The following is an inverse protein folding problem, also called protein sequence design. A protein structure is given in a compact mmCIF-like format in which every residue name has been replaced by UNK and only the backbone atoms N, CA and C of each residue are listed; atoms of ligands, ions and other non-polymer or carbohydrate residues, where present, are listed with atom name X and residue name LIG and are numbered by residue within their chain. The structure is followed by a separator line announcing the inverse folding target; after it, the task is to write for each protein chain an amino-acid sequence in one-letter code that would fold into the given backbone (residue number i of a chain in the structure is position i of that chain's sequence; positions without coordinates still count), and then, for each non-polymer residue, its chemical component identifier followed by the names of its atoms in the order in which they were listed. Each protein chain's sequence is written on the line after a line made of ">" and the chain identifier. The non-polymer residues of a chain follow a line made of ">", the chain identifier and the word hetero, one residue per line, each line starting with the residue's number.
data_IF_457027948993
#
_entry.id   IF_457027948993
#
_cell.length_a   1.000
_cell.length_b   1.000
_cell.length_c   1.000
_cell.angle_alpha   90.00
_cell.angle_beta   90.00
_cell.angle_gamma   90.00
#
_symmetry.space_group_name_H-M   'P 1'
#
loop_
_entity.id
_entity.type
_entity.pdbx_description
1 polymer ?
#
# COMPACT_ATOMS: atom_id res chain seq x y z
N UNK A 1 -20.77 28.32 -11.48
CA UNK A 1 -19.83 27.30 -11.34
C UNK A 1 -19.80 26.43 -12.34
N UNK A 2 -19.42 26.38 -13.47
CA UNK A 2 -19.00 25.27 -14.82
C UNK A 2 -17.80 25.06 -15.27
N UNK A 3 -16.70 25.94 -14.85
CA UNK A 3 -15.28 26.10 -15.89
C UNK A 3 -14.27 25.19 -15.29
N UNK A 4 -14.49 23.99 -14.28
CA UNK A 4 -13.16 23.27 -13.98
C UNK A 4 -13.39 22.18 -14.35
N UNK A 5 -14.07 21.81 -15.13
CA UNK A 5 -14.87 20.51 -15.61
C UNK A 5 -13.95 20.04 -17.19
N UNK A 6 -14.26 21.60 -17.79
CA UNK A 6 -13.56 21.75 -19.10
C UNK A 6 -12.26 21.55 -19.03
N UNK A 7 -11.25 22.08 -18.28
CA UNK A 7 -9.92 21.96 -17.86
C UNK A 7 -9.46 20.51 -17.95
N UNK A 8 -10.23 19.70 -17.06
CA UNK A 8 -9.85 18.28 -16.95
C UNK A 8 -10.55 17.49 -18.03
N UNK A 9 -11.13 18.06 -18.99
CA UNK A 9 -11.60 16.96 -20.27
C UNK A 9 -10.79 17.59 -20.97
N UNK A 10 -9.73 18.66 -21.42
CA UNK A 10 -9.12 18.79 -22.28
C UNK A 10 -7.73 18.24 -21.81
N UNK A 11 -7.28 18.04 -20.59
CA UNK A 11 -6.19 17.07 -20.00
C UNK A 11 -6.64 15.83 -20.24
N UNK A 12 -7.32 14.82 -20.44
CA UNK A 12 -7.61 13.75 -20.77
C UNK A 12 -7.91 13.91 -22.19
N UNK A 13 -8.11 14.85 -22.76
CA UNK A 13 -7.64 14.50 -24.16
C UNK A 13 -6.57 14.80 -24.74
N UNK A 14 -5.78 15.89 -24.42
CA UNK A 14 -4.27 16.01 -24.43
C UNK A 14 -3.83 14.80 -24.32
N UNK A 15 -3.42 14.00 -23.20
CA UNK A 15 -3.50 12.53 -22.64
C UNK A 15 -3.78 11.50 -23.73
N UNK A 16 -4.48 11.37 -24.31
CA UNK A 16 -5.18 10.35 -25.28
C UNK A 16 -4.53 10.84 -26.49
N UNK A 17 -4.25 12.38 -26.84
CA UNK A 17 -3.97 12.67 -27.95
C UNK A 17 -2.00 12.32 -28.19
N UNK A 18 -1.50 12.36 -27.30
CA UNK A 18 -0.42 12.18 -27.06
C UNK A 18 0.26 10.25 -26.82
N UNK A 19 -0.96 9.37 -26.80
CA UNK A 19 -1.41 7.82 -26.35
C UNK A 19 -1.10 7.87 -27.90
N UNK A 20 -2.02 8.14 -28.72
CA UNK A 20 -2.59 7.93 -30.29
C UNK A 20 -1.04 8.68 -31.10
N UNK A 21 -0.51 9.46 -30.81
CA UNK A 21 0.88 9.61 -31.61
C UNK A 21 2.27 8.76 -31.83
N UNK A 22 2.43 7.84 -30.47
CA UNK A 22 3.51 7.14 -30.00
C UNK A 22 3.32 5.36 -30.29
N UNK A 23 1.75 5.22 -30.31
CA UNK A 23 1.78 4.19 -31.09
C UNK A 23 1.84 3.89 -32.55
N UNK A 24 2.61 3.28 -33.84
CA UNK A 24 2.14 2.55 -34.63
C UNK A 24 0.94 2.38 -35.07
N UNK A 25 0.13 3.05 -36.01
CA UNK A 25 -1.11 2.37 -36.24
C UNK A 25 -0.84 0.91 -36.73
N UNK A 26 -1.50 0.11 -35.90
CA UNK A 26 -1.71 -1.41 -36.21
C UNK A 26 -2.59 -1.51 -37.80
N UNK A 27 -1.99 -1.57 -38.83
CA UNK A 27 -2.97 -1.99 -40.17
C UNK A 27 -4.11 -3.24 -39.68
N UNK A 28 -4.99 -3.25 -40.46
CA UNK A 28 -6.47 -4.29 -39.38
C UNK A 28 -6.73 -5.32 -40.06
N UNK A 29 -6.05 -5.89 -40.25
CA UNK A 29 -6.14 -7.17 -40.63
C UNK A 29 -5.54 -8.80 -40.34
N UNK A 30 -5.05 -8.40 -39.11
CA UNK A 30 -4.54 -9.45 -38.26
C UNK A 30 -5.47 -9.60 -36.81
N UNK A 31 -6.03 -10.87 -36.96
CA UNK A 31 -7.00 -11.18 -35.46
C UNK A 31 -5.99 -11.11 -34.40
N UNK A 32 -6.73 -10.99 -33.36
CA UNK A 32 -6.00 -10.70 -32.37
C UNK A 32 -5.93 -11.81 -31.24
N UNK A 33 -4.40 -12.11 -31.11
CA UNK A 33 -4.07 -13.52 -30.08
C UNK A 33 -3.12 -12.71 -28.74
N UNK A 34 -3.40 -13.81 -27.89
CA UNK A 34 -2.75 -13.62 -26.69
C UNK A 34 -1.50 -13.15 -26.49
N UNK A 35 -0.47 -13.45 -27.24
CA UNK A 35 0.61 -13.22 -27.59
C UNK A 35 1.33 -11.98 -27.86
N UNK A 36 0.68 -10.74 -28.23
CA UNK A 36 0.49 -9.41 -28.74
C UNK A 36 0.10 -8.41 -27.43
N UNK A 37 0.36 -8.80 -26.36
CA UNK A 37 0.54 -8.24 -25.41
C UNK A 37 1.74 -7.62 -24.67
N UNK A 38 2.20 -6.26 -24.96
CA UNK A 38 4.04 -6.15 -24.44
C UNK A 38 4.32 -6.33 -23.01
N UNK A 39 4.93 -7.57 -22.95
CA UNK A 39 5.78 -8.01 -21.64
C UNK A 39 6.97 -6.92 -21.44
N UNK A 40 6.76 -5.56 -22.11
CA UNK A 40 7.35 -4.62 -21.59
C UNK A 40 7.19 -3.83 -20.73
N UNK A 41 8.06 -3.54 -19.64
CA UNK A 41 7.67 -2.38 -19.02
C UNK A 41 7.58 -1.01 -19.70
N UNK A 42 6.15 0.03 -19.91
CA UNK A 42 6.18 1.00 -20.49
C UNK A 42 7.21 1.96 -20.06
N UNK A 43 7.65 2.50 -21.56
CA UNK A 43 9.00 3.60 -21.46
C UNK A 43 9.10 4.42 -20.23
N UNK A 44 10.33 4.84 -20.06
CA UNK A 44 10.56 5.33 -18.83
C UNK A 44 10.12 6.97 -18.66
N UNK A 45 9.99 7.36 -19.90
CA UNK A 45 9.20 8.83 -20.32
C UNK A 45 8.00 8.65 -19.69
N UNK A 46 6.85 7.64 -20.24
CA UNK A 46 5.40 7.94 -20.34
C UNK A 46 5.72 7.40 -18.54
N UNK A 47 6.02 7.08 -17.83
CA UNK A 47 6.39 6.88 -16.32
C UNK A 47 6.65 8.00 -15.57
N UNK A 48 7.68 8.82 -15.75
CA UNK A 48 8.05 9.98 -15.32
C UNK A 48 7.37 10.83 -15.98
N UNK A 49 6.72 10.96 -16.88
CA UNK A 49 5.57 11.78 -17.36
C UNK A 49 4.46 11.84 -16.83
N UNK A 50 4.13 10.82 -15.63
CA UNK A 50 3.08 10.60 -15.30
C UNK A 50 3.54 10.74 -13.58
N UNK A 51 4.68 10.56 -12.97
CA UNK A 51 4.73 10.64 -11.37
C UNK A 51 4.99 12.19 -11.27
N UNK A 52 5.89 13.11 -12.17
CA UNK A 52 6.07 14.56 -11.65
C UNK A 52 4.54 15.09 -11.32
N UNK A 53 4.12 15.55 -12.23
CA UNK A 53 2.53 15.81 -11.86
C UNK A 53 1.91 15.07 -10.59
N UNK A 54 1.59 13.79 -10.50
CA UNK A 54 1.37 13.35 -9.45
C UNK A 54 2.28 14.23 -8.23
N UNK A 55 3.40 13.95 -7.91
CA UNK A 55 3.66 14.63 -6.44
C UNK A 55 3.81 15.66 -6.40
N UNK A 56 4.03 17.23 -7.67
CA UNK A 56 3.59 18.35 -7.48
C UNK A 56 2.45 18.81 -7.22
N UNK A 57 1.14 17.94 -7.80
CA UNK A 57 -0.45 17.95 -7.52
C UNK A 57 -1.14 17.11 -6.16
N UNK A 58 -0.16 16.04 -5.98
CA UNK A 58 -0.27 15.43 -4.50
C UNK A 58 0.71 15.65 -3.67
N UNK A 59 1.32 17.16 -2.54
CA UNK A 59 2.51 16.71 -1.26
C UNK A 59 1.98 15.52 -1.11
N UNK A 60 3.49 14.87 -1.46
CA UNK A 60 3.82 13.94 -0.19
C UNK A 60 3.68 14.04 0.99
N UNK A 61 2.84 12.91 1.70
CA UNK A 61 3.11 12.87 3.10
C UNK A 61 4.19 13.29 3.95
N UNK A 62 4.22 14.09 4.50
CA UNK A 62 5.80 14.88 5.04
C UNK A 62 6.62 13.38 5.78
N UNK A 63 6.30 12.30 5.80
CA UNK A 63 7.07 11.29 6.60
C UNK A 63 7.73 10.20 6.03
N UNK A 64 7.21 9.88 4.54
CA UNK A 64 7.40 8.99 3.80
C UNK A 64 9.45 9.02 3.55
N UNK A 65 9.90 8.98 3.84
CA UNK A 65 11.82 9.45 3.81
C UNK A 65 12.49 8.36 2.73
N UNK A 66 12.14 7.02 3.41
CA UNK A 66 12.56 5.88 2.70
C UNK A 66 12.13 5.52 1.77
N UNK A 67 10.74 5.70 1.51
CA UNK A 67 10.29 5.70 0.30
C UNK A 67 10.23 6.43 -0.92
N UNK A 68 10.53 7.48 -0.56
CA UNK A 68 11.43 8.93 -1.74
C UNK A 68 12.50 8.45 -1.77
N UNK A 69 13.60 7.91 -1.10
CA UNK A 69 14.52 7.43 -1.46
C UNK A 69 14.82 6.34 -2.63
N UNK A 70 14.13 5.01 -2.02
CA UNK A 70 13.89 4.06 -3.34
C UNK A 70 12.98 4.99 -4.44
N UNK A 71 12.11 5.45 -4.59
CA UNK A 71 11.30 6.19 -6.03
C UNK A 71 12.55 6.92 -6.68
N UNK A 72 13.18 8.07 -5.92
CA UNK A 72 13.93 8.24 -6.53
C UNK A 72 15.23 7.60 -7.23
N UNK A 73 15.95 6.85 -6.66
CA UNK A 73 16.87 5.54 -6.88
C UNK A 73 16.27 4.81 -8.40
N UNK A 74 14.64 4.68 -8.32
CA UNK A 74 14.19 3.94 -9.36
C UNK A 74 13.61 4.66 -10.67
N UNK A 75 13.87 5.75 -10.56
CA UNK A 75 13.36 6.57 -11.45
C UNK A 75 14.36 7.44 -11.99
N UNK A 76 15.93 7.49 -11.60
CA UNK A 76 17.25 8.49 -11.82
C UNK A 76 16.98 9.47 -11.73
N UNK A 77 15.72 9.89 -10.75
CA UNK A 77 15.61 11.71 -10.65
C UNK A 77 16.49 11.93 -9.37
N UNK A 78 16.88 13.43 -9.57
CA UNK A 78 17.37 14.06 -8.41
C UNK A 78 16.59 14.12 -6.84
N UNK A 79 17.85 13.96 -6.36
CA UNK A 79 17.17 13.95 -5.01
C UNK A 79 17.26 15.22 -4.62
N UNK A 80 16.20 15.96 -4.08
CA UNK A 80 16.20 17.09 -3.12
C UNK A 80 16.27 16.84 -2.00
N UNK A 81 17.74 17.26 -1.50
CA UNK A 81 18.55 16.74 -0.06
C UNK A 81 17.95 17.58 1.32
N UNK A 82 17.53 19.01 0.70
CA UNK A 82 16.48 19.55 1.33
C UNK A 82 15.50 19.36 1.88
N UNK A 83 14.88 18.70 0.61
CA UNK A 83 13.19 18.18 1.77
C UNK A 83 13.75 16.91 2.08
N UNK A 84 14.62 15.63 1.56
CA UNK A 84 14.78 14.91 2.31
C UNK A 84 15.45 15.14 4.08
N UNK A 85 16.36 16.02 4.38
CA UNK A 85 16.85 16.20 5.23
C UNK A 85 15.52 16.76 6.34
N UNK A 86 14.24 16.91 5.82
CA UNK A 86 12.95 17.95 6.53
C UNK A 86 12.22 16.88 6.93
N UNK A 87 12.28 15.85 6.32
CA UNK A 87 11.60 14.81 6.56
C UNK A 87 12.23 13.91 7.27
N UNK A 88 13.42 13.75 7.39
CA UNK A 88 14.38 12.57 8.09
C UNK A 88 14.09 13.25 9.89
N UNK A 89 13.89 14.50 9.68
CA UNK A 89 14.05 15.18 10.96
C UNK A 89 12.67 15.07 11.38
N UNK A 90 11.43 15.32 11.04
CA UNK A 90 10.42 15.24 11.09
C UNK A 90 9.92 13.63 11.75
N UNK A 91 10.70 12.96 10.92
CA UNK A 91 10.40 11.11 11.44
C UNK A 91 11.27 10.92 12.98
N UNK A 92 12.89 11.65 13.11
CA UNK A 92 13.52 11.27 14.24
C UNK A 92 12.71 11.91 15.24
N UNK A 93 12.01 13.10 15.42
CA UNK A 93 11.34 13.82 16.16
C UNK A 93 10.12 13.10 16.29
N UNK A 94 9.08 12.42 15.62
CA UNK A 94 8.25 11.61 16.14
C UNK A 94 8.37 10.28 16.61
N UNK A 95 9.36 9.72 16.42
CA UNK A 95 9.63 8.55 16.56
C UNK A 95 10.53 8.55 18.24
N UNK A 96 11.39 9.69 18.02
CA UNK A 96 11.88 9.62 19.97
C UNK A 96 10.77 10.29 20.44
N UNK A 97 9.24 10.98 20.36
CA UNK A 97 8.32 10.75 20.72
C UNK A 97 7.36 9.50 21.48
N UNK A 98 7.58 8.65 20.37
CA UNK A 98 6.85 7.53 20.50
C UNK A 98 7.91 6.31 21.45
N UNK A 99 9.14 6.82 21.25
CA UNK A 99 10.30 6.18 22.26
C UNK A 99 10.29 6.06 23.87
N UNK A 100 9.79 7.70 23.88
CA UNK A 100 9.95 8.19 25.08
C UNK A 100 8.50 7.53 25.64
N UNK A 101 7.01 8.05 24.88
CA UNK A 101 5.58 7.19 24.96
C UNK A 101 5.82 5.70 25.07
N UNK A 102 6.74 4.74 24.70
CA UNK A 102 6.80 3.37 25.37
C UNK A 102 7.34 2.97 26.48
N UNK A 103 8.67 3.80 26.56
CA UNK A 103 9.69 3.92 27.97
C UNK A 103 8.51 4.66 29.10
N UNK A 104 8.08 5.52 29.22
CA UNK A 104 7.10 5.90 30.30
C UNK A 104 5.69 4.74 30.15
N UNK A 105 5.11 3.88 29.26
CA UNK A 105 4.07 2.95 29.56
C UNK A 105 5.16 2.07 30.16
N UNK A 106 6.31 1.68 29.49
CA UNK A 106 6.79 0.76 30.10
C UNK A 106 7.13 0.72 31.77
N UNK A 107 7.35 2.04 32.18
CA UNK A 107 7.83 2.25 33.55
C UNK A 107 6.38 2.28 34.56
N UNK A 108 5.72 2.79 33.67
CA UNK A 108 4.59 3.98 34.84
C UNK A 108 3.02 3.34 34.24
N UNK A 109 2.86 2.16 33.72
CA UNK A 109 1.49 1.89 32.92
C UNK A 109 1.58 0.22 32.62
N UNK A 110 0.04 -0.33 32.54
CA UNK A 110 -0.19 -1.65 32.46
C UNK A 110 0.35 -2.29 30.87
N UNK A 111 0.34 -3.68 30.98
CA UNK A 111 0.27 -4.35 29.71
C UNK A 111 -0.45 -3.70 28.80
N UNK A 112 -1.49 -3.41 28.95
CA UNK A 112 -2.63 -3.14 27.92
C UNK A 112 -1.43 -1.65 27.27
N UNK A 113 -1.29 -0.53 27.95
CA UNK A 113 -1.06 0.93 27.27
C UNK A 113 0.45 0.42 26.77
N UNK A 114 1.09 -0.54 26.89
CA UNK A 114 2.50 -0.71 26.35
C UNK A 114 2.22 -1.81 25.13
N UNK A 115 1.08 -2.02 25.45
CA UNK A 115 0.58 -2.59 23.63
C UNK A 115 0.60 -1.83 22.80
N UNK A 116 -0.67 -0.70 23.21
CA UNK A 116 -1.13 0.43 22.55
C UNK A 116 0.18 1.16 21.80
N UNK A 117 1.22 1.94 22.72
CA UNK A 117 2.29 2.02 22.51
C UNK A 117 3.12 1.74 20.85
N UNK A 118 3.28 0.41 21.33
CA UNK A 118 3.88 -0.27 20.57
C UNK A 118 2.80 -0.55 19.26
N UNK A 119 2.11 -0.55 19.21
CA UNK A 119 0.99 -0.23 17.67
C UNK A 119 1.49 0.63 17.26
N UNK A 120 0.85 2.03 17.93
CA UNK A 120 1.60 3.31 17.67
C UNK A 120 2.44 3.38 16.98
N UNK A 121 3.58 3.35 17.25
CA UNK A 121 4.93 2.80 17.20
C UNK A 121 5.17 2.30 15.76
N UNK A 122 4.76 0.88 15.86
CA UNK A 122 4.50 0.50 14.45
C UNK A 122 3.98 0.84 13.31
N UNK A 123 2.33 1.14 13.53
CA UNK A 123 1.87 2.24 12.22
C UNK A 123 2.55 3.33 11.80
N UNK A 124 3.46 3.79 12.89
CA UNK A 124 4.16 4.44 12.12
C UNK A 124 5.28 4.86 11.20
N UNK A 125 6.15 3.11 11.72
CA UNK A 125 6.79 2.24 10.65
C UNK A 125 6.50 2.50 9.78
N UNK A 126 5.14 1.85 9.84
CA UNK A 126 4.42 1.57 8.66
C UNK A 126 4.07 2.54 7.25
N UNK A 127 4.00 3.73 7.97
CA UNK A 127 3.18 4.72 7.50
C UNK A 127 4.85 5.73 6.99
N UNK A 128 5.73 5.48 7.17
CA UNK A 128 7.08 6.08 7.06
C UNK A 128 7.55 5.29 5.87
N UNK A 129 7.05 3.95 5.99
CA UNK A 129 7.52 2.95 4.13
C UNK A 129 9.34 2.04 5.18
N UNK A 130 9.27 2.35 6.02
CA UNK A 130 10.04 1.21 6.70
C UNK A 130 9.62 -0.18 6.87
N UNK A 131 10.36 -1.27 6.28
CA UNK A 131 9.88 -2.52 5.76
C UNK A 131 10.19 -3.40 6.82
N UNK A 132 11.83 -3.32 6.85
CA UNK A 132 12.06 -3.73 8.24
C UNK A 132 11.68 -3.85 9.65
N UNK A 133 11.83 -2.42 9.67
CA UNK A 133 11.62 -2.14 11.22
C UNK A 133 9.77 -1.76 11.48
N UNK A 134 9.15 -1.80 10.62
CA UNK A 134 7.28 -2.38 10.62
C UNK A 134 7.11 -3.77 10.52
N UNK A 135 7.96 -4.60 10.56
CA UNK A 135 8.08 -6.05 9.99
C UNK A 135 8.39 -6.28 11.53
N UNK A 136 9.22 -5.97 12.03
CA UNK A 136 10.23 -6.09 13.48
C UNK A 136 8.98 -6.05 14.82
N UNK A 137 9.00 -4.67 14.51
CA UNK A 137 7.49 -3.94 15.60
C UNK A 137 6.56 -4.91 15.42
N UNK A 138 5.90 -4.87 14.22
CA UNK A 138 4.67 -5.89 14.15
C UNK A 138 4.60 -7.13 14.88
N UNK A 139 5.83 -7.83 14.79
CA UNK A 139 6.02 -9.40 15.56
C UNK A 139 5.77 -9.10 16.69
N UNK A 140 6.80 -8.05 17.52
CA UNK A 140 6.46 -7.57 19.20
C UNK A 140 5.40 -7.99 19.38
N UNK A 141 4.65 -6.92 18.42
CA UNK A 141 3.26 -5.70 18.95
C UNK A 141 2.37 -7.44 18.70
N UNK A 142 2.29 -8.44 17.82
CA UNK A 142 1.79 -9.83 18.36
C UNK A 142 1.84 -10.56 19.39
N UNK A 143 2.90 -11.01 19.68
CA UNK A 143 3.47 -11.91 20.60
C UNK A 143 3.66 -11.56 21.94
N UNK A 144 2.67 -9.89 22.13
CA UNK A 144 2.09 -9.36 23.40
C UNK A 144 0.72 -9.12 23.80
N UNK A 145 0.07 -9.37 22.21
CA UNK A 145 -1.46 -9.21 21.89
C UNK A 145 -1.78 -10.64 22.61
N UNK A 146 -3.01 -10.68 23.31
CA UNK A 146 -3.60 -11.70 23.63
C UNK A 146 -4.72 -11.81 23.11
N UNK A 147 -5.93 -10.77 22.79
CA UNK A 147 -6.95 -10.54 22.41
C UNK A 147 -6.85 -11.23 20.71
N UNK A 148 -7.41 -12.59 20.11
CA UNK A 148 -7.53 -12.40 18.41
C UNK A 148 -8.15 -11.32 17.74
N UNK A 149 -8.93 -10.81 17.86
CA UNK A 149 -9.10 -9.28 16.92
C UNK A 149 -8.10 -8.39 17.23
N UNK A 150 -7.12 -8.05 17.85
CA UNK A 150 -5.70 -7.31 17.66
C UNK A 150 -5.23 -8.41 16.78
N UNK A 151 -4.78 -9.25 17.16
CA UNK A 151 -3.98 -10.73 16.11
C UNK A 151 -4.37 -10.26 15.21
N UNK A 152 -5.41 -10.41 14.68
CA UNK A 152 -5.71 -10.31 13.30
C UNK A 152 -5.75 -8.73 12.31
N UNK A 153 -6.01 -7.71 13.09
CA UNK A 153 -5.49 -6.27 12.87
C UNK A 153 -4.40 -6.67 12.44
N UNK A 154 -3.59 -6.90 13.12
CA UNK A 154 -1.88 -6.79 13.06
C UNK A 154 -1.50 -7.49 11.56
N UNK A 155 -2.15 -8.55 11.48
CA UNK A 155 -2.01 -9.75 10.30
C UNK A 155 -2.51 -8.77 8.89
N UNK A 156 -3.73 -7.56 8.85
CA UNK A 156 -4.06 -7.06 8.22
C UNK A 156 -2.82 -5.95 7.62
N UNK A 157 -2.74 -5.28 8.80
CA UNK A 157 -1.42 -4.44 8.75
C UNK A 157 -0.14 -5.24 7.79
N UNK A 158 0.08 -6.56 8.07
CA UNK A 158 1.17 -7.13 7.06
C UNK A 158 1.00 -7.78 5.74
N UNK A 159 -0.27 -7.81 5.70
CA UNK A 159 -1.06 -8.07 4.42
C UNK A 159 -1.14 -7.07 3.58
N UNK A 160 -1.22 -5.46 3.96
CA UNK A 160 -1.25 -4.44 3.17
C UNK A 160 0.27 -4.09 2.80
N UNK A 161 1.20 -4.02 3.94
CA UNK A 161 2.43 -4.13 3.60
C UNK A 161 3.22 -4.85 2.56
N UNK A 162 2.80 -6.45 2.28
CA UNK A 162 3.13 -7.21 1.55
C UNK A 162 2.39 -6.79 -0.18
N UNK A 163 1.18 -6.23 -0.04
CA UNK A 163 0.36 -5.96 -1.25
C UNK A 163 1.26 -4.17 -1.62
N UNK A 164 1.39 -3.73 -0.52
CA UNK A 164 2.29 -2.37 -1.47
C UNK A 164 3.44 -2.70 -1.93
N UNK A 165 4.67 -3.92 -0.95
CA UNK A 165 6.00 -4.32 -1.87
C UNK A 165 5.61 -5.16 -2.93
N UNK A 166 4.15 -5.70 -3.09
CA UNK A 166 3.79 -6.83 -3.81
C UNK A 166 4.85 -8.04 -3.67
N UNK A 167 5.20 -8.88 -2.33
CA UNK A 167 6.00 -9.80 -1.91
C UNK A 167 4.52 -10.99 -2.10
N UNK A 168 4.65 -12.13 -2.95
CA UNK A 168 3.66 -12.74 -2.90
C UNK A 168 4.76 -13.77 -1.58
N UNK A 169 5.10 -14.01 -1.37
CA UNK A 169 5.74 -14.96 0.05
C UNK A 169 5.38 -14.60 1.08
N UNK A 170 5.35 -13.26 1.44
CA UNK A 170 4.88 -12.50 2.68
C UNK A 170 3.31 -12.68 2.69
N UNK A 171 2.81 -12.19 1.26
CA UNK A 171 1.05 -12.22 1.15
C UNK A 171 0.40 -13.45 1.70
N UNK A 172 0.90 -14.60 0.85
CA UNK A 172 0.51 -15.83 0.99
C UNK A 172 0.39 -16.89 2.55
N UNK A 173 1.80 -16.28 3.49
CA UNK A 173 1.88 -16.94 4.56
C UNK A 173 1.11 -15.90 5.37
N UNK A 174 0.86 -14.55 5.56
CA UNK A 174 -0.01 -14.06 6.01
C UNK A 174 -1.30 -14.23 5.69
N UNK A 175 -2.06 -14.66 4.75
CA UNK A 175 -3.31 -15.01 4.53
C UNK A 175 -4.33 -16.27 4.95
N UNK A 176 -2.68 -17.15 5.36
CA UNK A 176 -3.05 -18.53 5.91
C UNK A 176 -3.29 -18.33 7.04
N UNK A 177 -2.56 -17.75 7.94
CA UNK A 177 -2.21 -16.96 9.42
C UNK A 177 -3.67 -16.04 9.85
N UNK A 178 -3.82 -15.85 8.56
CA UNK A 178 -5.18 -14.65 8.48
C UNK A 178 -6.55 -15.82 8.74
N UNK A 179 -6.79 -17.18 7.87
CA UNK A 179 -7.96 -17.70 7.67
C UNK A 179 -7.37 -18.70 8.99
N UNK A 180 -6.22 -19.05 9.60
CA UNK A 180 -6.40 -19.81 10.96
C UNK A 180 -7.41 -19.12 11.87
N UNK A 181 -7.09 -17.66 12.36
CA UNK A 181 -7.54 -17.13 13.32
C UNK A 181 -8.79 -17.03 12.80
N UNK A 182 -9.31 -16.71 11.87
CA UNK A 182 -10.95 -16.49 11.58
C UNK A 182 -11.63 -17.71 11.57
N UNK A 183 -11.15 -18.93 11.39
CA UNK A 183 -11.56 -20.09 11.81
C UNK A 183 -11.59 -20.41 13.68
N UNK A 184 -10.54 -20.12 14.21
CA UNK A 184 -10.69 -19.98 15.31
C UNK A 184 -11.97 -19.18 16.72
N UNK A 185 -12.15 -17.96 15.72
CA UNK A 185 -12.81 -17.26 16.03
C UNK A 185 -13.17 -15.71 15.25
N UNK A 186 -13.56 -15.53 14.19
CA UNK A 186 -13.40 -14.63 13.44
C UNK A 186 -14.55 -13.94 13.77
N UNK A 187 -14.81 -12.53 13.82
CA UNK A 187 -16.11 -11.39 13.44
C UNK A 187 -15.98 -11.90 12.15
N UNK A 188 -17.56 -11.10 11.52
CA UNK A 188 -18.37 -11.52 9.97
C UNK A 188 -17.22 -10.42 8.95
N UNK A 189 -17.10 -9.03 10.01
CA UNK A 189 -17.09 -7.85 9.29
C UNK A 189 -15.05 -8.24 8.58
N UNK A 190 -14.34 -8.61 9.54
CA UNK A 190 -13.21 -9.00 9.65
C UNK A 190 -12.94 -10.73 8.53
N UNK A 191 -13.81 -10.63 8.37
CA UNK A 191 -13.98 -12.52 7.62
C UNK A 191 -14.37 -11.45 5.95
N UNK A 192 -15.37 -10.65 5.63
CA UNK A 192 -15.19 -9.97 4.72
C UNK A 192 -14.00 -9.27 4.07
N UNK A 193 -13.74 -8.50 5.03
CA UNK A 193 -12.16 -8.00 4.87
C UNK A 193 -11.14 -8.52 4.44
N UNK A 194 -10.97 -10.27 4.72
CA UNK A 194 -10.07 -11.01 4.50
C UNK A 194 -10.20 -11.58 3.25
N UNK A 195 -11.29 -11.39 2.57
CA UNK A 195 -11.89 -11.98 1.18
C UNK A 195 -11.78 -11.25 0.00
N UNK A 196 -11.53 -9.54 0.16
CA UNK A 196 -11.28 -8.33 -0.02
C UNK A 196 -10.10 -8.64 -0.73
N UNK A 197 -9.02 -8.97 0.82
CA UNK A 197 -7.31 -8.89 0.15
C UNK A 197 -6.92 -9.72 -0.59
N UNK A 198 -7.46 -11.34 -0.66
CA UNK A 198 -7.50 -12.38 -1.21
C UNK A 198 -7.79 -12.35 -2.69
N UNK A 199 -9.13 -11.48 -2.90
CA UNK A 199 -9.70 -11.10 -4.16
C UNK A 199 -8.78 -10.67 -4.62
N UNK A 200 -7.89 -9.09 -4.10
CA UNK A 200 -7.16 -8.01 -4.98
C UNK A 200 -5.79 -8.89 -4.87
N UNK A 201 -5.55 -10.20 -4.02
CA UNK A 201 -4.09 -10.76 -4.71
C UNK A 201 -4.61 -12.07 -5.84
N UNK A 202 -5.78 -12.67 -6.17
CA UNK A 202 -6.04 -13.23 -7.21
C UNK A 202 -5.97 -12.42 -8.39
N UNK A 203 -6.18 -11.36 -7.92
CA UNK A 203 -6.35 -10.73 -9.08
C UNK A 203 -4.72 -10.10 -9.94
N UNK A 204 -3.81 -10.06 -9.07
CA UNK A 204 -2.54 -9.76 -9.29
C UNK A 204 -1.50 -10.46 -9.97
N UNK A 205 -2.12 -12.28 -9.06
CA UNK A 205 -1.52 -13.42 -9.57
C UNK A 205 -2.57 -14.17 -11.35
N UNK A 206 -3.32 -12.97 -11.55
CA UNK A 206 -4.48 -13.11 -13.05
C UNK A 206 -5.28 -14.18 -12.71
N UNK A 207 -5.57 -15.03 -11.19
CA UNK A 207 -6.60 -16.28 -11.21
C UNK A 207 -7.57 -15.33 -11.44
N UNK A 208 -9.05 -14.65 -12.28
CA UNK A 208 -9.75 -14.28 -11.91
C UNK A 208 -11.14 -15.03 -11.67
N UNK A 209 -10.93 -16.03 -12.07
CA UNK A 209 -11.85 -17.14 -11.79
C UNK A 209 -11.78 -17.10 -10.14
N UNK A 210 -11.60 -16.92 -9.60
CA UNK A 210 -11.70 -17.29 -7.70
C UNK A 210 -11.90 -15.75 -7.39
N UNK A 211 -10.62 -14.53 -7.99
CA UNK A 211 -10.79 -12.82 -7.57
C UNK A 211 -12.54 -12.91 -8.01
N UNK A 212 -13.05 -13.19 -8.86
CA UNK A 212 -14.48 -12.89 -9.23
C UNK A 212 -15.51 -13.35 -8.28
N UNK A 213 -15.51 -14.73 -8.20
CA UNK A 213 -16.72 -15.22 -6.85
C UNK A 213 -16.27 -14.34 -5.26
N UNK A 214 -14.97 -14.27 -4.91
CA UNK A 214 -14.52 -13.90 -3.53
C UNK A 214 -14.80 -12.22 -3.72
N UNK A 215 -15.18 -11.45 -4.80
CA UNK A 215 -15.78 -10.16 -5.29
C UNK A 215 -17.13 -10.02 -5.22
N UNK A 216 -17.92 -10.81 -6.09
CA UNK A 216 -18.93 -10.95 -5.85
C UNK A 216 -19.69 -11.29 -4.43
N UNK A 217 -19.25 -12.30 -3.49
CA UNK A 217 -19.27 -12.27 -2.70
C UNK A 217 -19.53 -10.98 -1.34
N UNK A 218 -18.41 -10.20 -1.92
CA UNK A 218 -17.92 -8.98 -0.75
C UNK A 218 -18.52 -7.92 -1.06
N UNK A 219 -19.28 -7.85 -2.82
CA UNK A 219 -19.64 -6.26 -3.17
C UNK A 219 -20.75 -5.86 -2.38
N UNK A 220 -21.40 -6.46 -1.72
CA UNK A 220 -22.92 -6.32 -0.76
C UNK A 220 -22.81 -5.88 0.39
N UNK A 221 -21.37 -5.98 0.91
CA UNK A 221 -20.87 -5.95 2.14
C UNK A 221 -19.88 -5.27 2.63
N UNK A 222 -19.32 -4.63 1.58
CA UNK A 222 -18.35 -3.89 1.80
C UNK A 222 -17.89 -2.42 2.36
N UNK A 223 -17.15 -2.83 3.42
CA UNK A 223 -17.32 -1.19 4.06
C UNK A 223 -15.96 -0.79 4.25
N UNK A 224 -14.83 -1.25 3.89
CA UNK A 224 -13.58 -0.90 4.09
C UNK A 224 -13.20 0.49 3.34
N UNK A 225 -12.74 1.40 3.71
CA UNK A 225 -12.45 2.40 3.48
C UNK A 225 -10.73 2.80 3.10
N UNK A 226 -10.16 1.61 3.71
CA UNK A 226 -8.76 1.43 4.07
C UNK A 226 -7.90 1.28 2.59
#
# INVERSE_FOLDING_TARGET
>A
MPLENLEEEDFWNRIWQEQTEDCPLSSPSRGWQCQDWPSRKPPTSIRLCFAEPIIKRHRMPSYMAPYYEALCKSLDWQIDVDLLNKMKKANEDELKRLDEELEDAEKNLGESEIRDAMMAKAEYLCRIGDKEGALTAFRKTYDKTVALGHRLDIVFYLLRIGLFYMDNDLITRNTEKAKSLIEEGGDWDRRNRLKVYQGLYCVAIRDFKQAAELFLDTVSTFTSYE
#
